data_IF_821801566403
#
_entry.id   IF_821801566403
#
_cell.length_a   1.000
_cell.length_b   1.000
_cell.length_c   1.000
_cell.angle_alpha   90.00
_cell.angle_beta   90.00
_cell.angle_gamma   90.00
#
_symmetry.space_group_name_H-M   'P 1'
#
loop_
_entity.id
_entity.type
_entity.pdbx_description
1 polymer ?
#
# COMPACT_ATOMS: atom_id res chain seq x y z
N UNK A 1 12.10 -2.02 23.53
CA UNK A 1 11.14 -1.51 22.93
C UNK A 1 10.39 -2.62 21.35
N UNK A 2 9.31 -2.77 21.15
CA UNK A 2 9.50 -3.92 20.27
C UNK A 2 9.08 -2.53 19.31
N UNK A 3 10.06 -2.92 18.23
CA UNK A 3 10.55 -2.11 17.12
C UNK A 3 8.96 -2.06 16.10
N UNK A 4 7.92 -0.74 15.86
CA UNK A 4 6.83 -0.70 15.31
C UNK A 4 7.53 -0.68 14.04
N UNK A 5 7.07 -1.48 13.44
CA UNK A 5 7.17 -1.92 12.01
C UNK A 5 5.45 -1.73 11.36
N UNK A 6 5.50 -0.87 10.30
CA UNK A 6 4.43 -0.93 9.28
C UNK A 6 4.71 -1.31 7.62
N UNK A 7 3.72 -2.38 7.29
CA UNK A 7 4.59 -2.67 5.92
C UNK A 7 6.34 -3.12 5.51
N UNK A 8 7.09 -3.09 6.48
CA UNK A 8 8.80 -3.02 6.54
C UNK A 8 8.90 -1.52 6.75
N UNK A 9 8.08 -0.64 6.46
CA UNK A 9 9.21 0.27 7.12
C UNK A 9 8.81 0.80 9.29
N UNK A 10 10.55 1.17 9.03
CA UNK A 10 10.59 1.14 10.65
C UNK A 10 10.08 2.87 10.91
N UNK A 11 9.04 2.90 12.27
CA UNK A 11 8.74 3.65 12.86
C UNK A 11 9.48 4.72 13.65
N UNK A 12 10.71 4.50 13.84
CA UNK A 12 11.85 4.95 15.04
C UNK A 12 12.40 6.06 13.96
N UNK A 13 12.53 5.83 12.47
CA UNK A 13 13.67 6.41 11.60
C UNK A 13 12.66 7.79 11.18
N UNK A 14 13.74 8.43 10.12
CA UNK A 14 12.77 9.49 9.35
C UNK A 14 12.39 8.83 8.49
N UNK A 15 10.80 9.16 8.57
CA UNK A 15 10.12 8.28 7.42
C UNK A 15 9.89 9.60 5.87
N UNK A 16 10.29 8.71 4.49
CA UNK A 16 9.97 9.37 3.20
C UNK A 16 8.94 9.17 2.05
N UNK A 17 8.26 9.81 1.47
CA UNK A 17 7.49 9.43 0.41
C UNK A 17 7.59 8.23 0.32
N UNK A 18 8.88 7.84 -0.42
CA UNK A 18 9.08 6.89 -1.14
C UNK A 18 9.05 5.57 -0.03
N UNK A 19 9.35 5.48 1.06
CA UNK A 19 8.86 4.46 1.89
C UNK A 19 7.70 4.33 2.04
N UNK A 20 6.46 5.70 2.10
CA UNK A 20 5.08 5.33 2.50
C UNK A 20 4.56 4.71 0.79
N UNK A 21 4.79 5.26 -0.21
CA UNK A 21 4.81 4.39 -1.28
C UNK A 21 5.30 2.92 -1.69
N UNK A 22 6.08 2.45 -0.85
CA UNK A 22 6.78 1.07 -0.96
C UNK A 22 5.34 0.31 -0.03
N UNK A 23 5.76 0.54 1.32
CA UNK A 23 4.56 0.45 2.14
C UNK A 23 3.17 0.25 1.53
N UNK A 24 2.69 1.52 0.58
CA UNK A 24 0.91 0.95 0.14
C UNK A 24 1.83 -0.09 -0.52
N UNK A 25 2.68 0.06 -1.83
CA UNK A 25 2.51 -1.27 -2.54
C UNK A 25 2.79 -2.40 -1.56
N UNK A 26 3.19 -2.81 -0.77
CA UNK A 26 2.79 -4.15 0.10
C UNK A 26 1.59 -4.15 0.54
N UNK A 27 0.95 -3.23 1.80
CA UNK A 27 0.11 -3.07 1.70
C UNK A 27 -1.37 -3.61 1.03
N UNK A 28 -1.57 -3.01 -0.30
CA UNK A 28 -2.03 -3.29 -1.32
C UNK A 28 -2.09 -4.81 -1.36
N UNK A 29 -0.54 -5.32 -1.43
CA UNK A 29 -0.75 -6.65 -2.24
C UNK A 29 -1.19 -7.84 -0.65
N UNK A 30 -1.28 -7.67 0.53
CA UNK A 30 -1.71 -7.77 1.68
C UNK A 30 -3.23 -7.87 1.85
N UNK A 31 -3.47 -6.93 1.46
CA UNK A 31 -4.91 -7.00 1.56
C UNK A 31 -5.58 -7.79 0.48
N UNK A 32 -4.93 -7.85 -0.96
CA UNK A 32 -5.26 -8.59 -1.76
C UNK A 32 -5.36 -10.66 -2.15
N UNK A 33 -4.16 -10.16 -0.94
CA UNK A 33 -4.18 -12.02 -0.38
C UNK A 33 -4.94 -11.90 0.52
N UNK A 34 -5.15 -11.78 1.48
CA UNK A 34 -6.46 -11.46 2.14
C UNK A 34 -7.78 -11.66 1.83
N UNK A 35 -8.29 -11.19 0.82
CA UNK A 35 -9.42 -10.90 0.27
C UNK A 35 -9.92 -12.21 -0.40
N UNK A 36 -8.74 -12.79 -0.99
CA UNK A 36 -8.88 -13.31 -2.46
C UNK A 36 -8.31 -14.96 -1.76
N UNK A 37 -8.15 -15.17 -0.73
CA UNK A 37 -7.38 -16.28 0.27
C UNK A 37 -6.28 -17.24 -0.42
N UNK A 38 -5.55 -15.95 -1.24
CA UNK A 38 -4.07 -17.01 -2.11
C UNK A 38 -3.52 -17.26 -1.08
N UNK A 39 -2.77 -18.12 -1.80
CA UNK A 39 -1.70 -19.02 -0.96
C UNK A 39 -0.31 -18.74 -1.03
N UNK A 40 -0.06 -17.78 -0.32
CA UNK A 40 1.59 -17.63 -0.34
C UNK A 40 2.71 -17.79 -0.15
N UNK A 41 2.60 -19.43 0.10
CA UNK A 41 3.73 -20.07 -0.05
C UNK A 41 3.96 -20.46 -1.25
N UNK A 42 3.50 -20.37 -2.55
CA UNK A 42 3.97 -20.69 -3.66
C UNK A 42 4.15 -19.20 -4.13
N UNK A 43 5.70 -19.72 -3.93
CA UNK A 43 6.77 -17.73 -4.84
C UNK A 43 6.38 -17.93 -6.08
N UNK A 44 5.95 -18.39 -7.14
CA UNK A 44 5.78 -17.70 -8.25
C UNK A 44 4.71 -17.73 -8.59
N UNK A 45 3.63 -17.60 -7.65
CA UNK A 45 1.94 -17.73 -7.39
C UNK A 45 2.22 -15.80 -6.86
N UNK A 46 2.66 -15.73 -5.36
CA UNK A 46 3.04 -14.95 -4.89
C UNK A 46 3.83 -13.56 -5.77
N UNK A 47 4.87 -14.18 -6.60
CA UNK A 47 5.14 -13.12 -7.21
C UNK A 47 4.62 -12.12 -8.57
N UNK A 48 3.80 -13.41 -8.95
CA UNK A 48 2.92 -12.85 -10.00
C UNK A 48 1.74 -11.81 -9.35
N UNK A 49 1.17 -12.14 -8.18
CA UNK A 49 0.44 -11.12 -7.55
C UNK A 49 0.88 -9.93 -7.03
N UNK A 50 1.92 -10.34 -6.67
CA UNK A 50 2.66 -8.80 -6.38
C UNK A 50 2.82 -7.65 -7.48
N UNK A 51 3.62 -8.35 -8.47
CA UNK A 51 3.98 -7.62 -9.84
C UNK A 51 2.32 -6.82 -10.02
N UNK A 52 1.34 -7.98 -9.80
CA UNK A 52 -0.15 -6.90 -10.57
C UNK A 52 -0.27 -6.31 -9.73
N UNK A 53 -0.12 -6.39 -7.95
CA UNK A 53 -0.37 -5.45 -7.41
C UNK A 53 0.29 -3.83 -7.11
N UNK A 54 1.87 -3.90 -7.59
CA UNK A 54 2.82 -3.14 -8.07
C UNK A 54 2.15 -2.31 -9.24
N UNK A 55 1.61 -3.21 -9.97
CA UNK A 55 1.39 -2.44 -11.18
C UNK A 55 -0.23 -1.48 -10.97
N UNK A 56 -1.24 -2.10 -10.86
CA UNK A 56 -2.49 -1.45 -10.10
C UNK A 56 -1.54 0.05 -9.39
N UNK A 57 -0.81 -0.49 -8.05
CA UNK A 57 -0.50 0.83 -7.28
C UNK A 57 0.54 2.25 -8.28
N UNK A 58 1.27 1.84 -9.30
CA UNK A 58 1.80 2.66 -10.21
C UNK A 58 0.85 3.03 -11.22
N UNK A 59 0.13 2.56 -11.80
CA UNK A 59 -1.05 3.47 -12.74
C UNK A 59 -1.62 3.80 -11.90
N UNK A 60 -2.12 3.66 -10.88
CA UNK A 60 -3.53 4.62 -9.71
C UNK A 60 -2.51 5.66 -9.69
N UNK A 61 -1.40 5.68 -9.14
CA UNK A 61 -0.33 7.16 -9.18
C UNK A 61 -0.72 7.64 -10.81
N UNK A 62 -0.23 7.15 -11.75
CA UNK A 62 0.01 8.02 -12.53
C UNK A 62 -1.39 7.91 -13.56
N UNK A 63 -2.79 7.69 -13.15
CA UNK A 63 -3.95 8.34 -13.50
C UNK A 63 -4.72 9.57 -12.39
N UNK A 64 -3.44 9.31 -11.11
CA UNK A 64 -3.69 10.65 -10.13
C UNK A 64 -2.79 11.94 -10.75
N UNK A 65 -2.52 11.59 -11.73
CA UNK A 65 -1.10 12.86 -12.19
C UNK A 65 -0.21 12.73 -10.89
N UNK A 66 0.13 11.60 -10.15
CA UNK A 66 1.02 11.59 -9.30
C UNK A 66 2.79 10.90 -9.90
N UNK A 67 3.51 11.16 -9.26
CA UNK A 67 4.79 10.56 -9.56
C UNK A 67 5.00 9.50 -8.29
N UNK A 68 4.84 8.14 -9.90
CA UNK A 68 5.79 7.10 -8.53
C UNK A 68 6.80 6.80 -8.14
N UNK A 69 7.37 7.66 -8.70
CA UNK A 69 9.29 7.16 -8.65
C UNK A 69 9.89 8.17 -8.13
N UNK A 70 9.33 9.21 -7.69
CA UNK A 70 9.50 10.15 -6.56
C UNK A 70 8.04 10.97 -6.08
N UNK A 71 7.48 10.30 -5.61
CA UNK A 71 6.25 10.96 -4.64
C UNK A 71 6.76 12.09 -3.89
N UNK A 72 5.04 12.98 -3.93
CA UNK A 72 5.43 13.86 -2.70
C UNK A 72 4.15 13.29 -2.11
N UNK A 73 3.98 13.90 -0.88
CA UNK A 73 2.94 13.67 -0.16
C UNK A 73 1.20 14.02 -0.67
N UNK A 74 1.39 14.90 -1.69
CA UNK A 74 0.28 15.01 -2.13
C UNK A 74 -0.54 13.64 -3.17
N UNK A 75 0.67 13.33 -3.93
CA UNK A 75 0.76 12.30 -5.07
C UNK A 75 0.26 11.04 -4.34
N UNK A 76 0.93 11.09 -3.16
CA UNK A 76 0.41 9.38 -1.89
C UNK A 76 -1.09 9.97 -1.69
N UNK A 77 -1.58 10.71 -1.18
CA UNK A 77 -2.72 11.27 -0.77
C UNK A 77 -4.19 10.83 -1.63
N UNK A 78 -3.70 11.47 -2.81
CA UNK A 78 -4.17 10.85 -4.20
C UNK A 78 -4.49 9.97 -4.66
N UNK A 79 -3.44 8.53 -4.56
CA UNK A 79 -3.40 7.76 -4.87
C UNK A 79 -4.18 6.74 -3.57
N UNK A 80 -3.90 7.03 -2.68
CA UNK A 80 -4.63 6.26 -1.91
C UNK A 80 -6.04 6.24 -1.19
N UNK A 81 -6.47 7.55 -1.92
CA UNK A 81 -8.06 7.87 -2.09
C UNK A 81 -8.53 6.87 -3.67
N UNK A 82 -8.09 6.93 -4.56
CA UNK A 82 -7.97 5.92 -5.82
C UNK A 82 -8.03 4.72 -4.90
N UNK A 83 -6.87 4.01 -4.44
CA UNK A 83 -6.91 3.16 -4.22
C UNK A 83 -8.02 2.59 -3.41
N UNK A 84 -8.49 3.08 -1.91
CA UNK A 84 -10.07 2.88 -1.53
C UNK A 84 -10.80 2.93 -2.23
N UNK A 85 -11.15 3.27 -3.04
CA UNK A 85 -11.92 3.55 -4.19
C UNK A 85 -12.02 2.29 -4.73
N UNK A 86 -11.62 1.66 -5.63
CA UNK A 86 -10.62 0.32 -6.35
C UNK A 86 -11.02 -1.05 -5.55
N UNK A 87 -10.63 -0.67 -3.58
CA UNK A 87 -10.71 -1.59 -2.84
C UNK A 87 -12.37 -1.89 -2.13
N UNK A 88 -13.55 -0.68 -2.74
CA UNK A 88 -14.85 -0.75 -2.99
C UNK A 88 -15.18 -2.57 -3.21
N UNK A 89 -15.13 -3.08 -4.20
CA UNK A 89 -15.03 -4.24 -4.83
C UNK A 89 -14.47 -5.56 -3.85
N UNK A 90 -13.75 -5.29 -2.51
CA UNK A 90 -13.24 -6.26 -2.14
C UNK A 90 -14.59 -6.80 -0.91
N UNK A 91 -14.41 -8.10 -1.12
CA UNK A 91 -15.34 -8.94 0.04
C UNK A 91 -15.67 -8.59 1.18
N UNK A 92 -14.20 -8.80 1.98
CA UNK A 92 -14.36 -8.09 3.12
C UNK A 92 -13.70 -6.37 2.98
N UNK A 93 -14.92 -5.73 3.64
CA UNK A 93 -14.31 -4.18 3.90
C UNK A 93 -14.00 -3.93 5.11
N UNK A 94 -13.40 -4.55 6.26
CA UNK A 94 -13.03 -4.68 7.24
C UNK A 94 -11.07 -5.01 6.98
N UNK A 95 -10.71 -5.14 6.05
CA UNK A 95 -9.79 -5.52 5.63
C UNK A 95 -8.85 -4.36 5.10
N UNK A 96 -9.66 -3.55 4.25
CA UNK A 96 -9.42 -2.46 3.71
C UNK A 96 -9.32 -1.29 4.39
N UNK A 97 -10.18 -1.10 5.05
CA UNK A 97 -10.47 -0.47 6.50
C UNK A 97 -9.32 -0.80 7.54
N UNK A 98 -8.87 -1.70 7.97
CA UNK A 98 -7.18 -1.60 8.98
C UNK A 98 -5.99 -1.50 7.89
N UNK A 99 -5.71 -1.99 6.89
CA UNK A 99 -4.92 -1.63 5.90
C UNK A 99 -4.61 -0.03 5.34
N UNK A 100 -6.00 0.31 5.29
CA UNK A 100 -6.14 2.39 5.10
C UNK A 100 -5.52 2.99 6.10
N UNK A 101 -5.84 2.30 7.32
CA UNK A 101 -5.56 3.14 8.68
C UNK A 101 -4.18 2.97 8.90
N UNK A 102 -3.63 1.35 9.06
CA UNK A 102 -2.43 1.42 9.29
C UNK A 102 -1.20 2.37 8.02
N UNK A 103 -1.43 2.81 6.72
CA UNK A 103 -1.01 3.82 5.91
C UNK A 103 -0.90 5.17 6.76
N UNK A 104 -2.35 5.39 6.64
CA UNK A 104 -2.44 6.88 7.40
C UNK A 104 -1.71 7.17 8.60
N UNK A 105 -1.05 6.21 9.79
CA UNK A 105 -0.29 6.59 10.47
C UNK A 105 1.35 6.66 9.65
N UNK A 106 1.88 6.28 8.31
CA UNK A 106 2.62 6.66 7.75
C UNK A 106 2.56 7.83 6.89
N UNK A 107 1.57 8.39 6.50
CA UNK A 107 1.38 9.71 5.86
C UNK A 107 1.59 10.35 6.72
N UNK A 108 0.92 10.47 7.82
CA UNK A 108 1.28 11.66 9.29
C UNK A 108 2.35 12.14 9.64
N UNK A 109 3.46 10.88 9.46
CA UNK A 109 4.40 11.31 9.99
C UNK A 109 5.64 11.72 8.25
N UNK A 110 4.71 12.15 7.52
CA UNK A 110 5.24 13.02 6.70
C UNK A 110 5.25 14.57 6.46
N UNK A 111 6.46 15.10 6.85
CA UNK A 111 6.38 16.54 7.14
C UNK A 111 6.23 17.17 5.54
#
# INVERSE_FOLDING_TARGET
MENQKIYGVDLTQKITPLMVRDAISQCFFEAHCQDTGLNTQDEKESDKNKLYCQQIVKKTFEDSHGNFGDPNKQDILNAMEKLKEFSKNFRDQSIVQKHFEEILVLINKLK
#
